data_IF_706135371789
#
_entry.id   IF_706135371789
#
_cell.length_a   1.000
_cell.length_b   1.000
_cell.length_c   1.000
_cell.angle_alpha   90.00
_cell.angle_beta   90.00
_cell.angle_gamma   90.00
#
_symmetry.space_group_name_H-M   'P 1'
#
loop_
_entity.id
_entity.type
_entity.pdbx_description
1 polymer ?
#
# COMPACT_ATOMS: atom_id res chain seq x y z
N UNK A 1 -6.13 24.46 0.60
CA UNK A 1 -6.58 23.21 1.81
C UNK A 1 -7.31 23.55 2.84
N UNK A 2 -7.80 24.24 3.17
CA UNK A 2 -9.11 25.02 3.93
C UNK A 2 -10.13 23.98 3.69
N UNK A 3 -10.61 24.45 2.31
CA UNK A 3 -12.06 23.62 2.11
C UNK A 3 -12.18 22.59 2.00
N UNK A 4 -10.76 22.12 1.68
CA UNK A 4 -10.75 20.40 1.88
C UNK A 4 -11.11 19.62 3.21
N UNK A 5 -10.34 20.79 4.52
CA UNK A 5 -10.75 20.19 5.58
C UNK A 5 -11.79 20.24 6.01
N UNK A 6 -12.44 21.56 5.62
CA UNK A 6 -14.17 21.80 5.93
C UNK A 6 -14.94 20.42 5.43
N UNK A 7 -14.28 19.88 4.07
CA UNK A 7 -15.44 18.96 3.54
C UNK A 7 -15.34 18.14 4.69
N UNK A 8 -14.29 17.53 5.61
CA UNK A 8 -14.38 16.55 6.62
C UNK A 8 -14.60 17.10 8.03
N UNK A 9 -15.10 18.20 8.35
CA UNK A 9 -15.26 18.81 8.97
C UNK A 9 -16.89 18.83 9.33
N UNK A 10 -18.10 18.28 9.32
CA UNK A 10 -19.51 18.09 9.50
C UNK A 10 -20.11 19.25 9.45
N UNK A 11 -19.35 20.79 9.40
CA UNK A 11 -20.54 21.82 8.92
C UNK A 11 -20.19 22.76 7.99
N UNK A 12 -20.23 22.49 6.81
CA UNK A 12 -20.38 23.01 5.34
C UNK A 12 -20.63 22.26 4.30
N UNK A 13 -21.10 22.11 3.22
CA UNK A 13 -21.56 22.10 1.67
C UNK A 13 -20.56 22.31 1.11
N UNK A 14 -19.01 22.44 1.29
CA UNK A 14 -18.54 23.77 0.36
C UNK A 14 -17.96 22.40 -0.57
N UNK A 15 -17.82 22.90 -1.87
CA UNK A 15 -17.70 22.72 -3.21
C UNK A 15 -16.63 22.62 -3.29
N UNK A 16 -15.77 21.58 -3.18
CA UNK A 16 -14.45 21.19 -3.42
C UNK A 16 -13.97 20.70 -4.57
N UNK A 17 -15.17 20.41 -6.01
CA UNK A 17 -14.69 19.79 -6.85
C UNK A 17 -13.77 20.49 -7.56
N UNK A 18 -13.77 21.90 -8.10
CA UNK A 18 -12.69 22.36 -8.89
C UNK A 18 -11.22 22.07 -8.24
N UNK A 19 -11.14 21.91 -7.20
CA UNK A 19 -9.64 21.88 -6.78
C UNK A 19 -8.89 20.41 -7.29
N UNK A 20 -9.83 19.70 -7.92
CA UNK A 20 -9.20 18.42 -8.11
C UNK A 20 -9.43 18.38 -9.54
N UNK A 21 -8.20 17.27 -10.43
CA UNK A 21 -8.16 16.59 -11.42
C UNK A 21 -9.67 15.38 -11.31
N UNK A 22 -10.29 14.82 -12.67
CA UNK A 22 -10.95 13.59 -12.75
C UNK A 22 -10.37 12.78 -11.95
N UNK A 23 -9.48 12.36 -12.00
CA UNK A 23 -8.52 10.88 -11.73
C UNK A 23 -9.04 10.98 -9.85
N UNK A 24 -8.16 12.24 -9.80
CA UNK A 24 -8.54 12.30 -7.65
C UNK A 24 -9.36 12.39 -7.84
N UNK A 25 -10.44 13.43 -8.20
CA UNK A 25 -12.21 13.27 -7.64
C UNK A 25 -12.51 12.04 -7.91
N UNK A 26 -12.14 11.03 -8.34
CA UNK A 26 -13.04 9.57 -8.30
C UNK A 26 -12.46 9.00 -7.11
N UNK A 27 -10.86 9.38 -6.58
CA UNK A 27 -9.94 8.60 -5.91
C UNK A 27 -10.90 9.08 -4.28
N UNK A 28 -10.98 10.72 -4.34
CA UNK A 28 -12.27 11.05 -3.24
C UNK A 28 -13.17 10.95 -3.20
N UNK A 29 -13.95 10.39 -3.86
CA UNK A 29 -14.99 10.14 -3.85
C UNK A 29 -15.18 7.99 -3.25
N UNK A 30 -14.45 7.99 -3.38
CA UNK A 30 -13.92 6.23 -3.18
C UNK A 30 -13.88 6.02 -1.75
N UNK A 31 -12.89 6.99 -1.11
CA UNK A 31 -12.92 7.68 0.14
C UNK A 31 -14.18 7.77 1.11
N UNK A 32 -14.63 8.80 0.40
CA UNK A 32 -16.13 9.15 1.26
C UNK A 32 -17.00 7.98 0.89
N UNK A 33 -17.12 7.52 -0.04
CA UNK A 33 -17.76 6.26 0.07
C UNK A 33 -17.88 5.09 0.77
N UNK A 34 -16.69 4.37 0.78
CA UNK A 34 -16.46 3.26 1.65
C UNK A 34 -16.00 4.15 3.13
N UNK A 35 -15.65 4.32 3.32
CA UNK A 35 -15.00 5.12 4.88
C UNK A 35 -15.42 6.13 5.38
N UNK A 36 -16.65 6.66 4.92
CA UNK A 36 -17.58 7.74 5.61
C UNK A 36 -16.67 8.54 6.45
N UNK A 37 -15.63 9.44 5.60
CA UNK A 37 -14.80 10.29 6.46
C UNK A 37 -14.92 11.26 7.52
N UNK A 38 -14.33 11.27 8.85
CA UNK A 38 -14.84 12.76 9.57
C UNK A 38 -13.27 13.21 9.75
N UNK A 39 -13.07 14.75 10.23
CA UNK A 39 -11.46 15.10 10.44
C UNK A 39 -11.31 14.77 12.10
N UNK A 40 -10.00 13.59 12.23
CA UNK A 40 -10.08 13.38 13.66
C UNK A 40 -9.34 14.10 14.39
N UNK A 41 -8.48 15.27 13.94
CA UNK A 41 -7.86 16.43 14.65
C UNK A 41 -7.40 17.33 13.15
N UNK A 42 -7.13 18.55 14.19
CA UNK A 42 -6.41 19.12 13.27
C UNK A 42 -5.46 18.96 12.46
N UNK A 43 -5.05 19.20 10.87
CA UNK A 43 -3.92 18.81 10.47
C UNK A 43 -2.71 19.54 10.58
N UNK A 44 -1.97 18.54 10.68
CA UNK A 44 -0.54 19.32 10.91
C UNK A 44 0.59 19.28 10.10
N UNK A 45 0.01 20.06 8.51
CA UNK A 45 0.72 20.21 6.96
C UNK A 45 1.82 20.26 7.77
N UNK A 46 3.25 19.01 6.92
CA UNK A 46 3.69 18.76 6.56
C UNK A 46 3.67 19.49 4.84
N UNK A 47 5.25 19.24 3.93
CA UNK A 47 4.97 19.64 2.76
C UNK A 47 6.66 19.22 2.01
N UNK A 48 6.19 18.78 0.78
CA UNK A 48 7.93 17.73 0.01
C UNK A 48 7.73 17.79 -1.24
N UNK A 49 8.27 18.23 -1.91
CA UNK A 49 8.39 18.54 -3.62
C UNK A 49 9.17 17.66 -4.31
N UNK A 50 8.52 17.03 -5.02
CA UNK A 50 8.73 15.70 -6.49
C UNK A 50 8.45 16.67 -7.84
N UNK A 51 9.15 16.64 -8.47
CA UNK A 51 9.15 17.13 -9.78
C UNK A 51 8.02 18.34 -10.17
N UNK A 52 6.94 17.89 -10.48
CA UNK A 52 6.08 19.23 -10.85
C UNK A 52 5.04 19.26 -9.56
N UNK A 53 4.73 18.06 -8.62
CA UNK A 53 3.83 18.05 -7.62
C UNK A 53 4.81 19.18 -6.27
N UNK A 54 3.89 19.51 -5.05
CA UNK A 54 3.92 19.67 -3.55
C UNK A 54 2.89 18.52 -3.43
N UNK A 55 3.74 18.20 -2.28
CA UNK A 55 3.49 16.87 -1.14
C UNK A 55 2.99 17.25 -0.32
N UNK A 56 1.10 16.91 0.07
CA UNK A 56 1.00 17.96 1.15
C UNK A 56 0.72 16.90 2.22
N UNK A 57 0.82 16.36 3.57
CA UNK A 57 0.94 15.35 4.12
C UNK A 57 0.25 16.02 5.93
N UNK A 58 -0.02 14.89 6.24
CA UNK A 58 -0.79 14.92 7.59
C UNK A 58 -2.11 15.35 7.95
N UNK A 59 -2.74 15.06 6.79
CA UNK A 59 -4.33 15.16 7.28
C UNK A 59 -4.97 14.47 7.73
N UNK A 60 -5.13 14.43 9.48
CA UNK A 60 -6.20 13.01 9.77
C UNK A 60 -7.15 12.63 9.19
N UNK A 61 -7.68 11.87 9.18
CA UNK A 61 -9.20 11.34 8.88
C UNK A 61 -9.32 10.40 9.54
N UNK A 62 -10.47 10.28 10.01
CA UNK A 62 -11.36 9.01 10.86
C UNK A 62 -12.34 8.54 9.99
N UNK A 63 -12.16 7.34 9.47
CA UNK A 63 -13.04 6.23 8.42
C UNK A 63 -13.90 5.32 9.79
N UNK A 64 -14.97 5.27 9.18
CA UNK A 64 -15.86 4.58 10.28
C UNK A 64 -16.68 3.75 9.27
N UNK A 65 -15.93 2.52 9.06
CA UNK A 65 -16.51 1.58 8.68
C UNK A 65 -17.90 0.98 9.22
N UNK A 66 -19.16 0.25 8.59
CA UNK A 66 -20.08 -1.16 8.40
C UNK A 66 -18.98 -1.42 10.08
N UNK A 67 -20.18 -2.16 11.32
CA UNK A 67 -19.77 -3.73 11.91
C UNK A 67 -18.84 -2.12 12.91
N UNK A 68 -19.04 -0.83 13.12
CA UNK A 68 -18.34 0.07 14.26
C UNK A 68 -16.67 -0.10 14.26
N UNK A 69 -16.56 -0.69 12.93
CA UNK A 69 -14.91 -0.99 12.43
C UNK A 69 -14.60 0.91 12.24
N UNK A 70 -13.45 1.24 12.90
CA UNK A 70 -12.69 2.43 12.80
C UNK A 70 -11.58 2.84 12.96
N UNK A 71 -10.72 3.53 11.93
CA UNK A 71 -9.37 3.65 11.74
C UNK A 71 -9.36 4.79 11.38
N UNK A 72 -7.93 5.38 12.10
CA UNK A 72 -7.69 6.67 11.68
C UNK A 72 -6.35 7.09 10.86
N UNK A 73 -6.54 7.52 9.68
CA UNK A 73 -5.61 7.56 8.62
C UNK A 73 -5.11 8.79 8.57
N UNK A 74 -4.25 8.95 8.11
CA UNK A 74 -3.63 10.44 7.73
C UNK A 74 -3.55 10.36 6.08
N UNK A 75 -4.08 11.31 5.66
CA UNK A 75 -4.31 11.57 3.62
C UNK A 75 -2.95 12.36 3.37
N UNK A 76 -2.40 12.12 2.39
CA UNK A 76 -1.79 12.69 1.50
C UNK A 76 -2.28 13.06 0.05
N UNK A 77 -2.50 14.74 0.06
CA UNK A 77 -2.57 15.15 -0.95
C UNK A 77 -1.49 15.57 -1.95
N UNK A 78 -1.09 15.30 -3.68
CA UNK A 78 -0.20 15.62 -4.54
C UNK A 78 -1.23 16.99 -5.58
N UNK A 79 -0.02 18.23 -5.31
CA UNK A 79 -0.74 19.16 -5.79
C UNK A 79 0.19 19.31 -7.09
N UNK A 80 -0.59 19.64 -8.23
CA UNK A 80 0.54 19.95 -9.44
C UNK A 80 0.44 21.83 -9.10
N UNK A 81 2.12 22.17 -9.01
CA UNK A 81 2.55 23.30 -8.83
C UNK A 81 2.14 24.74 -9.98
N UNK A 82 1.38 23.60 -11.25
CA UNK A 82 0.87 24.67 -12.47
C UNK A 82 -0.37 24.99 -12.45
N UNK A 83 -1.36 23.94 -12.31
CA UNK A 83 -2.80 24.19 -12.06
C UNK A 83 -3.29 24.27 -10.85
N UNK A 84 -2.63 23.82 -9.68
CA UNK A 84 -3.01 24.22 -8.54
C UNK A 84 -3.95 23.09 -8.45
N UNK A 85 -4.41 22.13 -9.01
CA UNK A 85 -4.98 21.32 -8.82
C UNK A 85 -4.73 19.87 -8.04
N UNK A 86 -5.37 19.37 -7.08
CA UNK A 86 -5.31 17.99 -6.63
C UNK A 86 -5.02 17.07 -8.03
N UNK A 87 -3.79 15.73 -8.02
CA UNK A 87 -4.02 15.26 -8.79
C UNK A 87 -3.85 13.70 -8.49
N UNK A 88 -3.76 13.61 -7.30
CA UNK A 88 -3.98 11.91 -6.61
C UNK A 88 -3.84 12.27 -5.02
N UNK A 89 -4.59 11.54 -4.45
CA UNK A 89 -4.70 11.07 -3.05
C UNK A 89 -4.47 9.71 -2.73
N UNK A 90 -3.37 9.47 -1.09
CA UNK A 90 -2.81 8.18 -0.64
C UNK A 90 -3.46 8.45 0.71
N UNK A 91 -3.21 7.21 1.38
CA UNK A 91 -2.84 7.19 2.56
C UNK A 91 -1.41 6.95 3.08
N UNK A 92 -0.94 7.99 3.78
CA UNK A 92 0.24 8.37 4.43
C UNK A 92 0.74 6.97 5.05
N UNK A 93 1.80 6.55 4.89
CA UNK A 93 2.88 5.06 5.45
C UNK A 93 3.02 5.93 6.90
N UNK A 94 3.36 4.78 7.66
CA UNK A 94 3.65 5.10 8.89
C UNK A 94 4.74 6.00 9.41
N UNK A 95 4.82 6.76 10.39
CA UNK A 95 6.01 7.64 10.73
C UNK A 95 7.54 6.82 10.58
N UNK A 96 6.99 5.74 11.02
CA UNK A 96 8.48 4.95 11.05
C UNK A 96 9.13 4.15 9.77
N UNK A 97 7.92 3.62 9.35
CA UNK A 97 8.37 3.10 7.68
C UNK A 97 9.08 4.74 6.84
N UNK A 98 8.42 5.84 6.80
CA UNK A 98 9.14 6.87 6.63
C UNK A 98 10.15 7.48 6.42
N UNK A 99 10.26 7.72 7.86
CA UNK A 99 11.79 7.97 8.79
C UNK A 99 12.94 6.35 8.07
N UNK A 100 12.43 5.63 8.35
CA UNK A 100 13.44 4.97 7.72
C UNK A 100 13.85 4.75 5.93
N UNK A 101 13.01 4.84 5.62
CA UNK A 101 13.15 5.06 3.86
C UNK A 101 14.19 6.62 3.71
N UNK A 102 13.67 7.81 4.42
CA UNK A 102 14.14 9.14 4.26
C UNK A 102 15.38 9.27 4.90
N UNK A 103 15.68 8.02 5.86
CA UNK A 103 17.24 7.85 6.58
C UNK A 103 18.43 7.33 5.44
N UNK A 104 18.21 6.76 4.41
CA UNK A 104 19.45 5.55 3.61
C UNK A 104 19.94 7.36 3.15
N UNK A 105 21.12 6.62 2.58
CA UNK A 105 21.97 7.38 1.85
C UNK A 105 21.59 7.41 0.07
N UNK A 106 20.51 7.76 0.04
CA UNK A 106 19.99 7.24 -1.43
C UNK A 106 19.38 9.06 -1.86
N UNK A 107 19.60 9.23 -3.47
CA UNK A 107 19.29 10.51 -3.80
C UNK A 107 17.39 11.01 -3.00
N UNK A 108 16.73 12.17 -2.34
CA UNK A 108 16.02 12.68 -2.45
C UNK A 108 14.57 12.44 -3.10
N UNK A 109 15.21 12.05 -4.14
CA UNK A 109 13.96 11.56 -5.49
C UNK A 109 13.78 10.27 -5.80
N UNK A 110 14.61 9.28 -5.22
CA UNK A 110 14.53 7.83 -5.43
C UNK A 110 14.02 7.79 -4.38
N UNK A 111 13.88 8.31 -2.84
CA UNK A 111 13.42 8.33 -1.58
C UNK A 111 11.61 8.54 -1.74
N UNK A 112 11.42 10.14 -1.75
CA UNK A 112 10.34 10.26 -2.03
C UNK A 112 9.27 9.16 -3.00
N UNK A 113 10.26 8.95 -4.73
CA UNK A 113 9.27 8.02 -5.33
C UNK A 113 8.86 6.98 -4.61
N UNK A 114 10.09 6.14 -3.85
CA UNK A 114 9.62 5.49 -3.26
C UNK A 114 8.15 5.16 -2.09
N UNK A 115 8.27 6.42 -1.78
CA UNK A 115 7.70 6.61 -0.41
C UNK A 115 6.21 6.58 -1.20
N UNK A 116 6.38 8.01 -2.49
CA UNK A 116 4.78 7.84 -3.11
C UNK A 116 4.51 6.24 -3.61
N UNK A 117 4.84 5.89 -4.25
CA UNK A 117 4.77 4.11 -5.20
C UNK A 117 3.87 3.20 -3.57
N UNK A 118 5.01 3.19 -2.33
CA UNK A 118 4.31 2.55 -1.36
C UNK A 118 3.29 3.11 -0.94
N UNK A 119 2.62 4.38 -0.84
CA UNK A 119 1.65 4.88 -0.58
C UNK A 119 0.63 4.33 -1.11
N UNK A 120 0.45 5.17 -2.55
CA UNK A 120 -0.27 4.62 -3.43
C UNK A 120 -0.69 3.21 -3.80
N UNK A 121 0.32 2.56 -3.98
CA UNK A 121 -0.02 0.24 -3.76
C UNK A 121 -0.77 0.50 -2.20
N UNK A 122 -0.14 0.52 -1.34
CA UNK A 122 -1.77 0.35 0.19
C UNK A 122 -2.72 1.23 -0.21
N UNK A 123 -2.49 2.59 -0.78
CA UNK A 123 -4.31 3.21 -0.93
C UNK A 123 -4.92 2.00 -2.12
N UNK A 124 -4.26 1.73 -2.87
CA UNK A 124 -5.17 1.04 -3.89
C UNK A 124 -5.32 -0.22 -3.39
N UNK A 125 -4.91 -1.33 -2.45
CA UNK A 125 -5.25 -2.56 -2.09
C UNK A 125 -6.55 -2.09 -1.14
N UNK A 126 -6.50 -0.87 -0.06
CA UNK A 126 -7.63 -0.29 0.80
C UNK A 126 -8.94 -0.07 -0.19
N UNK A 127 -8.42 0.76 -0.93
CA UNK A 127 -9.89 1.36 -2.03
C UNK A 127 -10.44 -0.09 -3.09
N UNK A 128 -9.67 -1.20 -2.82
CA UNK A 128 -9.58 -2.12 -4.04
C UNK A 128 -10.03 -2.05 -5.44
N UNK A 129 -8.68 -1.29 -5.84
CA UNK A 129 -8.38 -0.64 -6.93
C UNK A 129 -7.77 -1.72 -7.73
N UNK A 130 -8.76 -2.37 -8.47
CA UNK A 130 -7.65 -3.84 -9.42
C UNK A 130 -7.11 -3.04 -10.45
N UNK A 131 -7.69 -1.58 -11.17
CA UNK A 131 -7.26 -1.34 -12.32
C UNK A 131 -5.84 -0.80 -12.06
N UNK A 132 -5.33 0.12 -10.73
CA UNK A 132 -4.23 0.45 -10.35
C UNK A 132 -3.14 -0.73 -10.12
N UNK A 133 -3.39 -1.75 -9.64
CA UNK A 133 -2.40 -2.66 -8.85
C UNK A 133 -2.37 -3.64 -10.33
N UNK A 134 -3.34 -3.88 -11.20
CA UNK A 134 -2.92 -4.32 -12.69
C UNK A 134 -1.59 -3.64 -13.33
N UNK A 135 -1.96 -2.35 -13.31
CA UNK A 135 -0.46 -1.03 -14.12
C UNK A 135 1.04 -1.02 -13.55
N UNK A 136 0.79 -1.54 -11.79
CA UNK A 136 1.64 -1.14 -11.45
C UNK A 136 2.39 -3.14 -11.09
N UNK A 137 2.06 -3.80 -11.48
CA UNK A 137 2.69 -5.41 -11.90
C UNK A 137 3.09 -5.57 -12.71
N UNK A 138 4.67 -6.06 -13.05
CA UNK A 138 5.29 -6.38 -14.22
C UNK A 138 4.28 -7.80 -15.01
N UNK A 139 4.31 -7.88 -15.86
CA UNK A 139 3.78 -8.84 -16.70
C UNK A 139 4.31 -10.21 -16.43
N UNK A 140 5.45 -10.15 -16.14
CA UNK A 140 6.48 -11.29 -15.26
C UNK A 140 6.71 -11.60 -13.86
N UNK A 141 5.75 -10.72 -13.21
CA UNK A 141 6.10 -11.05 -12.09
C UNK A 141 6.00 -12.00 -10.69
N UNK A 142 6.78 -12.13 -10.08
CA UNK A 142 7.29 -13.28 -9.19
C UNK A 142 6.53 -13.15 -8.05
N UNK A 143 4.95 -13.97 -7.46
CA UNK A 143 4.05 -13.40 -6.91
C UNK A 143 3.73 -14.58 -6.31
N UNK A 144 4.16 -14.71 -4.59
CA UNK A 144 4.06 -15.88 -3.81
C UNK A 144 2.98 -15.39 -2.79
N UNK A 145 1.83 -15.40 -2.92
CA UNK A 145 0.99 -15.21 -1.50
C UNK A 145 0.75 -16.59 -0.44
N UNK A 146 1.08 -16.03 0.68
CA UNK A 146 0.68 -17.25 2.29
C UNK A 146 -0.88 -16.87 1.82
N UNK A 147 -1.11 -18.23 2.88
CA UNK A 147 -2.60 -17.87 3.49
C UNK A 147 -2.41 -19.01 4.80
N UNK A 148 -3.04 -18.39 5.97
CA UNK A 148 -3.09 -18.79 6.76
C UNK A 148 -4.39 -19.62 6.86
N UNK A 149 -4.31 -21.17 7.25
CA UNK A 149 -5.24 -21.59 7.35
C UNK A 149 -5.80 -21.87 9.08
N UNK A 150 -6.88 -20.93 8.57
CA UNK A 150 -7.29 -20.81 10.01
C UNK A 150 -7.86 -22.63 10.67
N UNK A 151 -7.13 -22.92 12.21
CA UNK A 151 -7.97 -24.56 12.43
C UNK A 151 -9.33 -24.45 13.12
N UNK A 152 -10.03 -25.08 12.89
CA UNK A 152 -11.48 -25.27 13.10
C UNK A 152 -11.42 -25.28 14.70
N UNK A 153 -11.75 -24.10 15.48
CA UNK A 153 -12.04 -24.30 16.90
C UNK A 153 -12.68 -25.49 17.32
N UNK A 154 -11.62 -26.48 17.92
CA UNK A 154 -12.56 -27.34 18.59
C UNK A 154 -13.35 -27.14 19.98
N UNK A 155 -14.50 -26.55 19.86
CA UNK A 155 -15.21 -26.00 21.01
C UNK A 155 -14.58 -27.34 22.57
N UNK A 156 -13.55 -26.77 23.47
CA UNK A 156 -13.79 -27.38 24.82
C UNK A 156 -13.95 -26.25 25.54
N UNK A 157 -15.18 -27.10 25.99
CA UNK A 157 -15.98 -26.35 26.86
C UNK A 157 -14.90 -26.46 28.38
N UNK A 158 -14.07 -25.31 28.76
CA UNK A 158 -13.44 -24.89 30.01
C UNK A 158 -12.69 -23.61 30.16
N UNK A 159 -12.78 -22.81 30.66
CA UNK A 159 -12.53 -21.40 30.61
C UNK A 159 -11.04 -21.48 30.49
N UNK A 160 -9.97 -21.38 29.36
CA UNK A 160 -9.00 -21.37 29.17
C UNK A 160 -8.78 -21.10 27.92
N UNK A 161 -8.87 -19.45 27.29
CA UNK A 161 -8.31 -19.18 25.49
C UNK A 161 -6.92 -19.52 25.99
N UNK A 162 -6.39 -20.92 25.15
CA UNK A 162 -5.51 -21.33 24.80
C UNK A 162 -5.53 -20.69 22.97
N UNK A 163 -4.99 -19.54 22.79
CA UNK A 163 -4.66 -19.38 21.76
C UNK A 163 -3.28 -19.48 20.75
N UNK A 164 -3.68 -21.17 20.40
CA UNK A 164 -2.90 -21.94 19.76
C UNK A 164 -2.15 -21.23 18.09
N UNK A 165 -1.47 -20.41 18.02
CA UNK A 165 -1.25 -19.41 17.32
C UNK A 165 -0.31 -20.48 15.88
N UNK A 166 -0.21 -21.63 16.36
CA UNK A 166 0.10 -22.30 14.89
C UNK A 166 -0.71 -22.82 13.73
N UNK A 167 -1.34 -21.72 12.94
CA UNK A 167 -1.70 -21.65 11.76
C UNK A 167 -0.92 -22.64 11.04
N UNK A 168 -1.27 -23.61 10.22
CA UNK A 168 -0.52 -23.80 8.97
C UNK A 168 -0.83 -22.67 7.49
N UNK A 169 0.33 -22.03 7.17
CA UNK A 169 0.49 -21.24 6.14
C UNK A 169 1.05 -22.75 5.02
N UNK A 170 0.08 -21.89 4.00
CA UNK A 170 -0.11 -22.13 2.95
C UNK A 170 0.98 -21.37 1.90
N UNK A 171 1.56 -21.71 1.27
CA UNK A 171 2.26 -20.46 0.29
C UNK A 171 2.12 -21.07 -1.64
N UNK A 172 1.87 -19.92 -1.82
CA UNK A 172 1.63 -20.29 -3.37
C UNK A 172 1.70 -19.28 -4.15
N UNK A 173 2.35 -19.73 -5.67
CA UNK A 173 2.94 -18.96 -6.62
C UNK A 173 1.45 -18.42 -7.63
N UNK A 174 1.66 -17.54 -8.23
CA UNK A 174 0.65 -17.00 -8.91
C UNK A 174 1.53 -16.83 -10.34
N UNK A 175 1.03 -16.34 -11.53
CA UNK A 175 1.30 -15.65 -12.23
C UNK A 175 0.32 -14.43 -11.94
N UNK A 176 0.63 -13.12 -12.77
CA UNK A 176 0.03 -11.59 -12.98
C UNK A 176 -1.46 -11.87 -12.65
N UNK A 177 -2.33 -12.65 -13.83
CA UNK A 177 -3.59 -12.39 -14.25
C UNK A 177 -4.21 -13.62 -13.17
N UNK A 178 -3.74 -14.47 -12.66
CA UNK A 178 -4.44 -15.62 -11.74
C UNK A 178 -4.08 -14.82 -10.16
N UNK A 179 -3.05 -14.11 -10.01
CA UNK A 179 -3.11 -13.15 -8.81
C UNK A 179 -4.35 -12.01 -8.79
N UNK A 180 -4.21 -11.46 -9.90
CA UNK A 180 -5.72 -10.35 -10.18
C UNK A 180 -6.91 -10.83 -10.14
N UNK A 181 -7.23 -11.97 -10.53
CA UNK A 181 -8.34 -12.45 -11.00
C UNK A 181 -8.73 -13.72 -9.18
N UNK A 182 -8.13 -13.78 -8.58
CA UNK A 182 -7.72 -14.03 -7.26
C UNK A 182 -8.47 -13.05 -6.18
N UNK A 183 -7.54 -11.84 -6.46
CA UNK A 183 -7.99 -11.02 -5.86
C UNK A 183 -9.07 -9.78 -6.05
N UNK A 184 -9.43 -10.20 -7.16
CA UNK A 184 -10.74 -9.14 -7.59
C UNK A 184 -12.04 -10.11 -6.79
N UNK A 185 -11.90 -11.36 -6.97
CA UNK A 185 -12.85 -11.98 -5.98
C UNK A 185 -12.81 -12.01 -4.66
N UNK A 186 -11.43 -11.71 -4.29
CA UNK A 186 -11.22 -11.47 -3.00
C UNK A 186 -12.07 -10.03 -2.01
N UNK A 187 -11.95 -9.37 -2.73
CA UNK A 187 -12.17 -7.79 -2.88
C UNK A 187 -13.58 -7.74 -2.84
N UNK A 188 -14.41 -8.43 -3.41
CA UNK A 188 -15.45 -8.38 -3.87
C UNK A 188 -16.85 -9.40 -2.78
N UNK A 189 -15.69 -10.03 -1.73
CA UNK A 189 -16.15 -10.41 -0.43
C UNK A 189 -16.15 -9.38 0.40
N UNK A 190 -15.58 -8.29 0.68
CA UNK A 190 -15.18 -7.23 1.84
C UNK A 190 -15.97 -6.20 1.47
N UNK A 191 -16.51 -5.73 2.34
CA UNK A 191 -16.86 -4.41 2.93
C UNK A 191 -16.00 -3.58 2.61
N UNK A 192 -14.79 -3.80 3.46
CA UNK A 192 -13.75 -2.98 3.81
C UNK A 192 -12.84 -3.63 3.52
N UNK A 193 -11.15 -3.08 2.95
CA UNK A 193 -9.97 -3.45 3.51
C UNK A 193 -9.12 -2.31 4.03
N UNK A 194 -8.76 -2.60 4.80
CA UNK A 194 -7.34 -1.53 5.45
C UNK A 194 -6.38 -1.88 5.29
N UNK A 195 -5.45 -1.69 4.93
CA UNK A 195 -3.44 -2.18 5.22
C UNK A 195 -2.95 -1.17 5.68
N UNK A 196 -1.91 -1.65 6.53
CA UNK A 196 -0.92 -0.87 7.52
C UNK A 196 0.25 -1.34 7.08
N UNK A 197 1.75 -0.59 7.04
CA UNK A 197 2.77 -1.13 6.71
C UNK A 197 3.42 -0.74 7.49
N UNK A 198 4.13 -0.93 8.74
CA UNK A 198 4.94 -0.92 9.90
C UNK A 198 6.05 -1.48 10.08
N UNK A 199 6.91 -1.37 10.67
CA UNK A 199 8.48 -1.89 10.18
C UNK A 199 9.30 -2.02 9.02
N UNK A 200 9.85 -1.49 8.52
CA UNK A 200 9.99 -1.53 7.04
C UNK A 200 11.86 -1.77 7.50
N UNK A 201 12.06 -2.69 6.26
CA UNK A 201 13.62 -2.56 6.23
C UNK A 201 13.83 -2.57 4.24
N UNK A 202 14.57 -1.67 3.92
CA UNK A 202 14.85 -1.16 2.72
C UNK A 202 16.38 -1.54 2.13
N UNK A 203 16.61 -1.96 0.48
CA UNK A 203 17.35 -2.28 0.08
C UNK A 203 17.27 -1.65 -0.96
N UNK A 204 18.68 -1.39 -1.97
CA UNK A 204 19.15 -0.50 -3.25
C UNK A 204 19.87 -1.87 -4.03
N UNK A 205 19.90 -1.93 -5.06
CA UNK A 205 20.01 -2.90 -6.14
C UNK A 205 21.62 -1.73 -6.49
N UNK A 206 22.40 -2.01 -7.06
CA UNK A 206 23.85 -2.05 -7.67
C UNK A 206 24.11 -2.57 -8.63
N UNK A 207 24.95 -1.99 -9.55
CA UNK A 207 25.10 -2.41 -11.30
C UNK A 207 24.14 -2.56 -11.45
N UNK A 208 24.18 -4.27 -12.20
CA UNK A 208 22.78 -4.36 -13.59
C UNK A 208 21.82 -4.25 -12.53
N UNK A 209 21.59 -4.19 -11.77
CA UNK A 209 20.69 -3.96 -10.74
C UNK A 209 20.32 -2.54 -10.15
N UNK A 210 21.06 -1.71 -10.58
CA UNK A 210 20.84 -0.14 -10.45
C UNK A 210 18.92 0.17 -10.75
N UNK A 211 18.37 0.78 -9.80
CA UNK A 211 16.98 1.07 -10.30
C UNK A 211 15.91 -0.08 -9.65
N UNK A 212 16.36 -0.63 -9.00
CA UNK A 212 15.48 -1.61 -8.40
C UNK A 212 16.07 -1.85 -7.06
N UNK A 213 14.51 -1.45 -6.42
CA UNK A 213 14.78 -1.05 -4.96
C UNK A 213 13.49 -2.23 -4.28
N UNK A 214 14.34 -2.95 -3.26
CA UNK A 214 13.50 -4.16 -2.27
C UNK A 214 12.79 -3.24 -0.87
N UNK A 215 11.62 -3.23 -0.72
CA UNK A 215 11.12 -3.41 0.12
C UNK A 215 10.38 -4.37 1.19
N UNK A 216 10.86 -4.23 2.47
CA UNK A 216 10.40 -5.35 3.01
C UNK A 216 9.60 -4.96 4.25
N UNK A 217 8.22 -4.87 4.49
CA UNK A 217 7.33 -4.44 5.55
C UNK A 217 6.49 -5.15 6.34
N UNK A 218 6.38 -4.91 7.58
CA UNK A 218 5.02 -5.54 8.38
C UNK A 218 3.83 -5.43 7.98
N UNK A 219 3.32 -5.94 6.95
CA UNK A 219 1.85 -5.33 6.79
C UNK A 219 0.64 -6.19 7.99
N UNK A 220 -0.39 -5.20 8.23
CA UNK A 220 -1.18 -5.52 9.05
C UNK A 220 -2.62 -5.62 8.25
N UNK A 221 -3.30 -6.51 7.64
CA UNK A 221 -4.45 -6.57 6.85
C UNK A 221 -5.60 -6.86 7.89
N UNK A 222 -6.83 -5.64 7.56
CA UNK A 222 -7.79 -5.91 8.42
C UNK A 222 -9.32 -5.65 7.15
N UNK A 223 -10.27 -6.56 7.16
CA UNK A 223 -11.09 -6.45 6.64
C UNK A 223 -13.03 -6.93 7.85
N UNK A 224 -13.85 -6.91 6.96
CA UNK A 224 -15.10 -7.40 7.77
C UNK A 224 -14.65 -8.43 8.39
N UNK A 225 -14.04 -9.22 7.42
CA UNK A 225 -14.25 -11.12 8.14
C UNK A 225 -12.73 -11.62 8.06
N UNK A 226 -11.92 -10.62 8.29
CA UNK A 226 -10.61 -11.76 8.17
C UNK A 226 -9.43 -10.77 8.28
N UNK A 227 -8.58 -11.01 9.40
CA UNK A 227 -7.15 -10.04 9.43
C UNK A 227 -6.19 -10.72 9.67
N UNK A 228 -4.98 -10.52 8.95
CA UNK A 228 -3.53 -11.28 8.94
C UNK A 228 -2.83 -9.84 9.64
N UNK A 229 -1.27 -10.52 9.62
CA UNK A 229 -0.37 -9.87 10.37
C UNK A 229 0.83 -10.62 9.46
N UNK A 230 1.86 -10.42 9.00
CA UNK A 230 2.94 -11.05 7.99
C UNK A 230 3.64 -9.53 7.28
N UNK A 231 4.65 -10.97 6.75
CA UNK A 231 6.13 -9.55 6.45
C UNK A 231 5.58 -9.75 4.47
N UNK A 232 5.35 -8.33 4.10
CA UNK A 232 5.40 -8.67 2.96
C UNK A 232 6.69 -7.58 2.13
N UNK A 233 7.24 -8.61 1.46
CA UNK A 233 8.59 -7.89 0.79
C UNK A 233 7.67 -7.55 -0.67
N UNK A 234 8.51 -6.57 -1.58
CA UNK A 234 8.60 -5.84 -2.91
C UNK A 234 9.17 -5.84 -3.40
N UNK A 235 10.14 -6.39 -4.62
CA UNK A 235 11.50 -5.46 -5.67
C UNK A 235 10.15 -4.87 -6.34
N UNK A 236 10.80 -3.82 -6.18
CA UNK A 236 9.95 -2.31 -7.49
C UNK A 236 11.10 -2.13 -8.44
N UNK A 237 10.84 -2.17 -9.76
CA UNK A 237 11.97 -1.67 -10.35
C UNK A 237 11.49 0.20 -10.66
N UNK A 238 12.28 0.42 -10.45
CA UNK A 238 12.03 2.26 -10.59
C UNK A 238 12.79 2.82 -11.67
N UNK A 239 13.65 1.90 -12.18
CA UNK A 239 14.13 2.13 -13.82
C UNK A 239 13.54 3.76 -14.41
N UNK A 240 11.95 3.22 -14.47
CA UNK A 240 11.21 4.44 -14.86
C UNK A 240 10.21 4.51 -13.82
N UNK A 241 10.79 5.63 -13.48
CA UNK A 241 10.42 6.55 -11.82
C UNK A 241 9.25 7.07 -12.36
N UNK A 242 8.50 7.52 -13.24
CA UNK A 242 7.10 7.40 -13.51
C UNK A 242 5.96 6.49 -13.32
N UNK A 243 7.01 5.30 -14.11
CA UNK A 243 6.15 4.04 -14.04
C UNK A 243 6.68 3.03 -13.34
N UNK A 244 6.61 3.07 -11.79
CA UNK A 244 7.33 1.78 -10.88
C UNK A 244 6.72 0.50 -11.76
N UNK A 245 7.05 -0.58 -11.15
CA UNK A 245 6.76 -1.51 -11.34
C UNK A 245 7.22 -2.62 -10.25
N UNK A 246 6.35 -3.52 -9.92
CA UNK A 246 6.58 -4.82 -8.81
C UNK A 246 6.90 -5.74 -9.85
N UNK A 247 8.18 -6.24 -9.58
CA UNK A 247 8.86 -7.74 -10.34
C UNK A 247 8.43 -8.12 -9.13
N UNK A 248 8.88 -8.31 -7.88
CA UNK A 248 8.22 -9.61 -7.24
C UNK A 248 7.35 -9.16 -5.26
N UNK A 249 6.28 -9.90 -5.54
CA UNK A 249 5.46 -9.99 -4.07
C UNK A 249 5.55 -11.04 -3.83
N UNK A 250 6.26 -10.94 -2.39
CA UNK A 250 5.80 -12.15 -1.35
C UNK A 250 5.80 -11.35 -0.45
N UNK A 251 4.77 -12.58 0.20
CA UNK A 251 3.91 -12.12 1.67
C UNK A 251 3.99 -13.71 2.41
N UNK A 252 4.97 -13.47 3.62
CA UNK A 252 4.85 -14.42 4.38
C UNK A 252 4.46 -14.33 5.60
N UNK A 253 4.04 -15.06 6.77
CA UNK A 253 3.45 -15.22 8.52
C UNK A 253 4.43 -14.54 8.92
N UNK A 254 6.05 -14.87 8.93
CA UNK A 254 7.18 -14.82 9.49
C UNK A 254 8.60 -14.17 8.42
N UNK A 255 9.73 -13.40 8.99
CA UNK A 255 10.45 -13.29 8.30
C UNK A 255 11.64 -14.31 7.84
N UNK A 256 11.78 -14.73 5.80
CA UNK A 256 12.50 -15.87 6.28
C UNK A 256 13.40 -15.33 5.57
N UNK A 257 14.97 -16.29 5.82
CA UNK A 257 15.95 -15.77 5.42
C UNK A 257 16.04 -16.12 3.70
N UNK A 258 15.36 -16.67 3.21
CA UNK A 258 15.06 -16.97 1.76
C UNK A 258 14.37 -15.59 0.72
N UNK A 259 14.05 -14.98 1.59
CA UNK A 259 13.23 -13.13 0.98
C UNK A 259 12.98 -12.37 1.20
N UNK A 260 14.54 -12.31 1.55
CA UNK A 260 15.29 -11.05 1.84
C UNK A 260 14.92 -9.70 1.20
N UNK A 261 15.54 -8.23 1.81
CA UNK A 261 14.90 -7.50 0.44
C UNK A 261 16.34 -7.81 -1.19
N UNK A 262 17.30 -8.26 -0.26
CA UNK A 262 18.79 -8.56 -0.88
C UNK A 262 18.75 -9.62 -2.31
N UNK A 263 18.18 -10.69 -1.64
CA UNK A 263 17.66 -11.73 -2.39
C UNK A 263 16.27 -11.63 -3.31
N UNK A 264 15.32 -10.72 -3.20
CA UNK A 264 14.47 -10.24 -4.03
C UNK A 264 14.96 -9.48 -5.10
N UNK A 265 16.05 -8.32 -4.66
CA UNK A 265 16.66 -7.85 -5.73
C UNK A 265 17.51 -8.71 -6.89
N UNK A 266 17.79 -9.97 -6.15
CA UNK A 266 18.75 -10.86 -7.53
C UNK A 266 17.83 -12.00 -8.14
N UNK A 267 16.63 -11.59 -7.48
CA UNK A 267 15.69 -12.55 -8.32
C UNK A 267 15.17 -12.05 -9.45
N UNK A 268 14.43 -10.81 -9.73
CA UNK A 268 14.72 -10.09 -10.47
C UNK A 268 15.44 -9.54 -12.03
N UNK A 269 16.63 -9.76 -11.77
CA UNK A 269 17.37 -10.33 -12.96
C UNK A 269 17.39 -11.85 -13.19
N UNK A 270 16.96 -12.70 -12.70
CA UNK A 270 16.91 -14.00 -13.48
C UNK A 270 15.59 -14.47 -14.43
N UNK A 271 14.44 -13.25 -14.25
CA UNK A 271 13.66 -13.45 -15.23
C UNK A 271 14.11 -12.87 -16.40
N UNK A 272 15.16 -11.52 -16.54
CA UNK A 272 15.07 -10.84 -17.75
C UNK A 272 16.45 -11.85 -18.33
N UNK A 273 16.64 -13.00 -18.28
CA UNK A 273 17.88 -13.51 -18.54
C UNK A 273 17.32 -15.05 -19.72
N UNK A 274 15.70 -15.11 -18.91
CA UNK A 274 14.92 -16.17 -20.16
C UNK A 274 14.45 -16.34 -20.87
N UNK A 275 14.50 -14.83 -21.79
CA UNK A 275 13.52 -14.09 -22.97
C UNK A 275 14.86 -14.61 -24.09
N UNK A 276 16.08 -14.17 -24.02
CA UNK A 276 16.75 -13.96 -25.03
C UNK A 276 17.33 -15.25 -25.92
N UNK A 277 17.06 -16.25 -25.04
CA UNK A 277 17.42 -17.64 -26.48
C UNK A 277 16.56 -18.60 -26.48
N UNK A 278 15.39 -18.56 -27.87
CA UNK A 278 14.96 -18.75 -28.34
C UNK A 278 14.70 -18.26 -29.25
#
# INVERSE_FOLDING_TARGET
MSDIVASFSSISAVNIRPHFTDSAWSEYQKIVAEGNPTLARTPSWTFAELDSLVICREMPIKLNFKGNKKFVEDVVFRVNKKTKKIESLAYKLSQNTEKHIMAKEWNERDRLTLITFLEDYRTAYCLRDIEYINKVFSNDAYIIVGKVLQQSKKKYNDNTELINQDGKVVYTQYSKEEYLVNLKKSFMSKEFVNIRFEECNVGKGYNAKEGIYAVQVRQLYYSNNYSDDGILTLAIDMRNDVNPLVRVRVWQQERDVEYTAEQMIERTVSTEGSISSN
#
